data_IF_627505646323
#
_entry.id   IF_627505646323
#
_cell.length_a   1.000
_cell.length_b   1.000
_cell.length_c   1.000
_cell.angle_alpha   90.00
_cell.angle_beta   90.00
_cell.angle_gamma   90.00
#
_symmetry.space_group_name_H-M   'P 1'
#
loop_
_entity.id
_entity.type
_entity.pdbx_description
1 polymer ?
#
# COMPACT_ATOMS: atom_id res chain seq x y z
N UNK A 1 22.95 -39.98 -37.86
CA UNK A 1 22.26 -40.29 -36.81
C UNK A 1 22.59 -39.09 -35.74
N UNK A 2 22.44 -37.83 -35.69
CA UNK A 2 22.87 -36.85 -34.81
C UNK A 2 21.91 -35.61 -35.23
N UNK A 3 20.96 -35.90 -34.24
CA UNK A 3 19.59 -34.77 -34.31
C UNK A 3 18.72 -35.14 -33.46
N UNK A 4 18.96 -35.63 -31.72
CA UNK A 4 18.45 -35.58 -31.00
C UNK A 4 19.02 -35.04 -29.51
N UNK A 5 19.70 -34.16 -29.57
CA UNK A 5 20.21 -33.32 -28.16
C UNK A 5 20.16 -32.35 -27.95
N UNK A 6 18.97 -31.46 -28.68
CA UNK A 6 18.74 -29.97 -27.99
C UNK A 6 17.41 -29.56 -28.03
N UNK A 7 16.28 -30.90 -27.15
CA UNK A 7 15.03 -29.72 -27.52
C UNK A 7 14.94 -30.31 -25.47
N UNK A 8 15.79 -30.97 -24.42
CA UNK A 8 15.18 -31.40 -23.18
C UNK A 8 15.66 -30.24 -22.53
N UNK A 9 16.03 -29.47 -22.84
CA UNK A 9 16.86 -28.49 -21.78
C UNK A 9 16.07 -27.46 -21.39
N UNK A 10 14.99 -26.79 -22.09
CA UNK A 10 14.03 -25.45 -22.22
C UNK A 10 12.63 -25.86 -21.53
N UNK A 11 12.42 -27.41 -21.04
CA UNK A 11 11.25 -27.89 -20.27
C UNK A 11 11.26 -27.46 -18.92
N UNK A 12 12.25 -27.30 -18.32
CA UNK A 12 12.65 -27.76 -16.70
C UNK A 12 12.67 -26.62 -16.23
N UNK A 13 12.41 -24.98 -16.77
CA UNK A 13 12.69 -23.50 -16.06
C UNK A 13 11.17 -23.39 -16.14
N UNK A 14 10.39 -24.07 -16.32
CA UNK A 14 8.62 -23.30 -16.65
C UNK A 14 7.74 -23.93 -15.32
N UNK A 15 8.75 -25.19 -14.53
CA UNK A 15 7.81 -25.86 -13.80
C UNK A 15 7.72 -25.18 -12.35
N UNK A 16 8.94 -24.25 -12.01
CA UNK A 16 9.23 -23.35 -10.38
C UNK A 16 8.12 -22.56 -10.61
N UNK A 17 7.59 -21.88 -11.37
CA UNK A 17 6.87 -20.97 -11.32
C UNK A 17 5.27 -20.91 -11.35
N UNK A 18 4.64 -22.49 -11.16
CA UNK A 18 3.28 -23.01 -11.57
C UNK A 18 2.77 -23.59 -9.96
N UNK A 19 3.39 -23.73 -8.66
CA UNK A 19 3.39 -24.34 -7.53
C UNK A 19 3.03 -23.43 -6.65
N UNK A 20 2.29 -22.42 -6.67
CA UNK A 20 1.76 -21.67 -5.56
C UNK A 20 0.27 -20.77 -5.17
N UNK A 21 -0.23 -21.13 -6.58
CA UNK A 21 -1.55 -20.80 -7.26
C UNK A 21 -2.92 -21.18 -6.41
N UNK A 22 -2.89 -21.92 -6.28
CA UNK A 22 -4.19 -22.77 -5.45
C UNK A 22 -4.62 -22.12 -4.28
N UNK A 23 -5.49 -20.99 -3.90
CA UNK A 23 -6.59 -21.32 -2.89
C UNK A 23 -7.03 -19.77 -2.52
N UNK A 24 -7.15 -18.37 -3.54
CA UNK A 24 -7.76 -17.67 -3.08
C UNK A 24 -8.42 -16.68 -4.86
N UNK A 25 -8.52 -17.43 -5.36
CA UNK A 25 -9.02 -17.61 -6.96
C UNK A 25 -10.34 -16.36 -6.97
N UNK A 26 -11.41 -16.48 -5.83
CA UNK A 26 -12.68 -16.07 -5.93
C UNK A 26 -12.51 -14.78 -5.91
N UNK A 27 -11.63 -13.85 -5.10
CA UNK A 27 -11.80 -12.35 -4.83
C UNK A 27 -10.67 -11.68 -6.03
N UNK A 28 -9.83 -12.40 -6.43
CA UNK A 28 -9.11 -11.72 -7.49
C UNK A 28 -7.70 -10.86 -6.82
N UNK A 29 -7.59 -10.79 -5.69
CA UNK A 29 -6.50 -10.54 -4.57
C UNK A 29 -6.13 -11.57 -4.26
N UNK A 30 -4.32 -11.74 -4.79
CA UNK A 30 -3.28 -12.77 -4.01
C UNK A 30 -2.53 -12.16 -2.57
N UNK A 31 -2.28 -12.99 -1.66
CA UNK A 31 -1.75 -13.09 -0.61
C UNK A 31 -0.53 -13.30 -1.34
N UNK A 32 0.68 -12.09 -0.68
CA UNK A 32 1.91 -12.25 -1.57
C UNK A 32 3.08 -12.86 -0.38
N UNK A 33 3.12 -11.50 0.63
CA UNK A 33 3.89 -11.79 1.92
C UNK A 33 3.40 -10.98 2.92
N UNK A 34 3.79 -11.10 4.12
CA UNK A 34 3.44 -10.33 5.45
C UNK A 34 5.16 -10.50 6.35
N UNK A 35 4.85 -8.65 6.95
CA UNK A 35 6.22 -8.65 7.99
C UNK A 35 5.62 -8.00 9.01
N UNK A 36 6.27 -7.98 10.16
CA UNK A 36 6.45 -7.33 11.31
C UNK A 36 7.06 -5.65 11.50
N UNK A 37 6.72 -4.93 12.86
CA UNK A 37 7.59 -3.91 12.76
C UNK A 37 8.73 -4.50 13.72
N UNK A 38 9.90 -3.79 13.14
CA UNK A 38 11.24 -4.04 13.41
C UNK A 38 11.76 -3.07 15.35
N UNK A 39 11.73 -3.77 15.66
CA UNK A 39 12.95 -3.36 17.21
C UNK A 39 14.11 -3.15 17.08
N UNK A 40 14.08 -1.76 17.96
CA UNK A 40 15.48 -1.40 17.84
C UNK A 40 16.37 -2.06 19.19
N UNK A 41 15.87 -2.11 20.25
CA UNK A 41 16.44 -2.63 21.01
C UNK A 41 17.68 -4.34 20.72
N UNK A 42 18.75 -3.88 20.99
CA UNK A 42 19.44 -5.25 20.84
C UNK A 42 18.58 -6.61 21.40
N UNK A 43 18.77 -7.36 20.67
CA UNK A 43 17.66 -9.16 20.96
C UNK A 43 18.83 -9.42 21.64
N UNK A 44 17.95 -10.01 23.12
CA UNK A 44 18.51 -10.97 24.02
C UNK A 44 19.09 -11.30 23.90
N UNK A 45 20.29 -12.24 24.01
CA UNK A 45 20.68 -13.44 23.85
C UNK A 45 20.23 -14.89 24.25
N UNK A 46 19.30 -14.92 25.17
CA UNK A 46 18.54 -15.61 26.04
C UNK A 46 16.97 -15.41 24.86
N UNK A 47 16.48 -15.12 24.25
CA UNK A 47 15.97 -15.05 23.40
C UNK A 47 15.89 -16.06 21.94
N UNK A 48 17.38 -16.01 21.40
CA UNK A 48 17.35 -17.31 20.67
C UNK A 48 16.96 -18.76 20.83
N UNK A 49 16.91 -18.96 22.23
CA UNK A 49 16.89 -20.52 22.36
C UNK A 49 15.18 -20.89 23.03
N UNK A 50 14.29 -19.52 23.27
CA UNK A 50 12.92 -20.01 23.60
C UNK A 50 12.08 -19.03 22.48
N UNK A 51 12.15 -19.01 21.17
CA UNK A 51 11.41 -18.56 19.64
C UNK A 51 10.37 -18.06 20.13
N UNK A 52 9.46 -19.16 20.73
CA UNK A 52 8.29 -19.05 21.18
C UNK A 52 7.41 -18.00 22.38
N UNK A 53 8.42 -18.15 23.25
CA UNK A 53 7.98 -17.23 24.40
C UNK A 53 8.72 -15.80 24.46
N UNK A 54 9.71 -15.76 23.32
CA UNK A 54 10.08 -14.13 22.77
C UNK A 54 9.41 -13.75 22.04
N UNK A 55 8.27 -14.26 21.64
CA UNK A 55 6.90 -13.57 20.65
C UNK A 55 6.15 -12.90 21.45
N UNK A 56 6.27 -12.93 22.88
CA UNK A 56 5.73 -11.94 23.91
C UNK A 56 6.54 -10.72 24.25
N UNK A 57 7.45 -10.43 24.00
CA UNK A 57 8.75 -9.42 24.91
C UNK A 57 9.36 -9.07 23.48
N UNK A 58 9.31 -9.16 22.35
CA UNK A 58 9.52 -8.37 21.13
C UNK A 58 8.52 -6.96 20.83
N UNK A 59 8.70 -6.28 21.09
CA UNK A 59 7.42 -5.08 20.95
C UNK A 59 8.32 -4.61 19.71
N UNK A 60 7.84 -5.52 18.42
CA UNK A 60 8.15 -4.72 16.71
C UNK A 60 6.80 -3.68 16.77
N UNK A 61 5.85 -3.20 16.56
CA UNK A 61 4.79 -2.15 16.59
C UNK A 61 3.94 -2.80 17.72
N UNK A 62 3.56 -1.26 18.11
CA UNK A 62 2.69 -1.27 19.00
C UNK A 62 1.50 -0.27 18.21
N UNK A 63 0.16 -0.51 18.47
CA UNK A 63 -1.42 -0.50 17.67
C UNK A 63 -0.79 0.24 17.23
N UNK A 64 0.04 0.63 16.00
CA UNK A 64 0.33 1.35 14.90
C UNK A 64 -1.45 1.33 13.98
N UNK A 65 -1.53 2.86 13.86
CA UNK A 65 -2.87 2.97 12.89
C UNK A 65 -2.69 3.43 11.71
N UNK A 66 -2.10 4.28 11.06
CA UNK A 66 -2.18 4.41 9.40
C UNK A 66 -0.58 3.90 9.18
N UNK A 67 -0.60 3.72 7.35
CA UNK A 67 0.39 3.27 6.65
C UNK A 67 0.49 4.31 5.08
N UNK A 68 1.83 4.78 5.06
CA UNK A 68 1.84 5.17 3.54
C UNK A 68 2.64 4.88 2.88
N UNK A 69 3.23 5.01 1.86
CA UNK A 69 4.31 4.62 0.69
C UNK A 69 4.69 5.27 -0.14
N UNK A 70 5.67 6.00 -0.56
CA UNK A 70 6.39 6.38 -1.26
C UNK A 70 6.44 6.02 -2.59
N UNK A 71 7.08 7.14 -3.62
CA UNK A 71 7.05 6.62 -4.71
C UNK A 71 8.44 5.58 -5.73
N UNK A 72 9.11 5.24 -4.39
CA UNK A 72 10.45 4.15 -4.41
C UNK A 72 9.77 3.08 -3.70
N UNK A 73 8.10 3.15 -2.84
CA UNK A 73 7.74 2.05 -2.82
C UNK A 73 8.11 1.59 -1.34
N UNK A 74 8.66 2.53 -0.53
CA UNK A 74 8.84 2.45 0.81
C UNK A 74 7.74 2.75 1.19
N UNK A 75 7.86 1.65 2.07
CA UNK A 75 6.74 1.80 3.16
C UNK A 75 6.75 2.54 4.89
N UNK A 76 6.20 3.46 5.70
CA UNK A 76 6.05 4.44 5.99
C UNK A 76 4.67 3.73 7.26
N UNK A 77 5.16 3.60 8.19
CA UNK A 77 4.25 2.70 9.39
C UNK A 77 3.94 3.68 10.88
N UNK A 78 2.90 4.85 11.10
CA UNK A 78 2.65 5.21 12.21
C UNK A 78 2.57 4.64 13.16
N UNK A 79 3.97 4.01 14.15
CA UNK A 79 3.86 3.07 14.94
C UNK A 79 3.48 3.84 16.51
N UNK A 80 1.88 3.87 16.79
CA UNK A 80 1.40 5.22 17.52
C UNK A 80 1.71 4.65 19.64
N UNK A 81 1.84 3.60 19.50
CA UNK A 81 2.16 3.36 21.21
C UNK A 81 3.52 3.06 20.96
N UNK A 82 4.52 3.09 20.12
CA UNK A 82 5.99 3.63 20.60
C UNK A 82 6.48 5.09 20.11
N UNK A 83 5.30 5.79 20.08
CA UNK A 83 5.57 6.97 19.45
C UNK A 83 6.71 7.79 18.55
N UNK A 84 6.92 6.95 17.68
CA UNK A 84 7.48 7.08 16.33
C UNK A 84 6.93 6.48 15.16
N UNK A 85 7.58 6.33 14.14
CA UNK A 85 7.27 6.18 12.77
C UNK A 85 9.11 5.35 12.05
N UNK A 86 8.52 4.25 11.58
CA UNK A 86 9.02 3.36 11.09
C UNK A 86 9.16 3.26 9.40
N UNK A 87 10.32 3.54 8.69
CA UNK A 87 10.47 3.16 7.23
C UNK A 87 10.92 1.83 7.19
N UNK A 88 9.77 1.24 6.02
CA UNK A 88 10.44 -0.39 5.18
C UNK A 88 10.80 -0.19 4.25
N UNK A 89 11.26 -0.96 2.88
CA UNK A 89 11.37 -1.57 1.79
C UNK A 89 9.59 -2.35 1.43
N UNK A 90 9.27 -1.98 0.14
CA UNK A 90 8.99 -2.64 -0.21
C UNK A 90 8.75 -4.79 -0.48
N UNK A 91 9.72 -4.89 0.44
CA UNK A 91 9.95 -6.28 1.24
C UNK A 91 9.72 -6.69 2.22
N UNK A 92 9.49 -5.73 3.16
CA UNK A 92 9.32 -5.40 4.48
C UNK A 92 10.57 -5.22 5.33
N UNK A 93 11.95 -4.92 4.43
CA UNK A 93 13.36 -4.70 5.33
C UNK A 93 13.28 -3.25 6.12
N UNK A 94 13.57 -3.48 7.20
CA UNK A 94 13.92 -1.57 7.81
C UNK A 94 14.46 -1.14 7.32
N UNK A 95 14.71 -0.05 6.77
CA UNK A 95 15.26 0.90 6.56
C UNK A 95 16.14 2.39 7.68
N UNK A 96 14.85 2.50 8.36
CA UNK A 96 14.99 3.41 9.28
C UNK A 96 13.95 3.81 10.46
N UNK A 97 14.09 4.60 11.45
CA UNK A 97 13.08 5.22 12.35
C UNK A 97 13.52 6.63 13.21
N UNK A 98 12.09 7.45 13.26
CA UNK A 98 12.40 8.56 13.91
C UNK A 98 11.42 8.83 15.07
N UNK A 99 11.03 9.54 15.86
CA UNK A 99 9.92 9.72 16.63
C UNK A 99 10.97 9.50 17.93
N UNK A 100 10.20 10.44 19.23
CA UNK A 100 9.89 10.30 20.49
C UNK A 100 9.54 10.36 21.22
N UNK A 101 8.77 9.64 22.56
CA UNK A 101 8.19 10.34 23.48
C UNK A 101 7.94 11.92 23.54
N UNK A 102 7.28 12.84 23.46
CA UNK A 102 7.64 14.02 23.96
C UNK A 102 6.63 15.14 23.14
N UNK A 103 6.98 16.73 23.31
CA UNK A 103 6.07 17.74 22.62
C UNK A 103 6.91 18.65 21.88
N UNK A 104 8.23 18.28 21.82
CA UNK A 104 8.91 19.03 21.08
C UNK A 104 8.91 19.04 19.69
N UNK A 105 9.49 19.80 18.66
CA UNK A 105 10.09 19.69 17.42
C UNK A 105 10.33 18.44 16.97
N UNK A 106 10.00 17.33 16.10
CA UNK A 106 10.06 16.66 16.08
C UNK A 106 10.15 15.49 16.88
N UNK A 107 9.32 15.33 18.15
CA UNK A 107 8.86 14.69 19.00
C UNK A 107 7.21 14.25 19.12
N UNK A 108 6.98 12.96 19.01
CA UNK A 108 5.30 12.71 18.99
C UNK A 108 5.00 11.69 19.93
N UNK A 109 4.04 11.75 20.16
CA UNK A 109 2.86 11.15 21.53
C UNK A 109 2.10 9.90 20.57
N UNK A 110 1.26 10.62 20.25
CA UNK A 110 0.42 9.64 19.32
C UNK A 110 0.09 10.01 17.85
N UNK A 111 1.71 10.01 16.94
CA UNK A 111 1.25 9.52 15.72
C UNK A 111 -0.01 8.57 15.18
N UNK A 112 -1.27 8.92 14.29
CA UNK A 112 -1.90 8.21 14.49
C UNK A 112 -1.94 8.13 12.63
N UNK A 113 -1.78 9.33 11.99
CA UNK A 113 -2.04 9.39 10.53
C UNK A 113 -0.94 10.18 10.13
N UNK A 114 -0.92 9.36 8.34
CA UNK A 114 1.11 9.25 8.04
C UNK A 114 0.69 9.73 6.09
N UNK A 115 1.03 10.74 5.95
CA UNK A 115 0.72 10.49 4.27
C UNK A 115 2.45 11.07 3.47
N UNK A 116 2.46 11.17 2.21
CA UNK A 116 3.58 10.99 1.81
C UNK A 116 3.01 11.92 0.62
N UNK A 117 3.98 13.39 0.59
CA UNK A 117 4.12 14.18 -0.72
C UNK A 117 5.15 14.34 -1.05
N UNK A 118 5.61 14.49 -2.31
CA UNK A 118 6.70 14.68 -2.93
C UNK A 118 8.05 14.11 -2.25
N UNK A 119 9.11 14.61 -1.67
CA UNK A 119 10.14 13.54 -0.53
C UNK A 119 9.92 14.23 0.69
N UNK A 120 8.72 14.49 1.52
CA UNK A 120 8.43 14.69 3.05
C UNK A 120 6.97 14.13 3.28
N UNK A 121 7.10 13.68 4.80
CA UNK A 121 6.34 13.00 5.25
C UNK A 121 5.72 13.72 6.21
N UNK A 122 4.59 13.57 6.20
CA UNK A 122 3.42 14.35 6.89
C UNK A 122 2.70 13.65 8.48
N UNK A 123 2.61 14.03 9.22
CA UNK A 123 2.18 12.81 10.59
C UNK A 123 1.40 13.44 11.23
N UNK A 124 0.34 13.16 11.30
CA UNK A 124 -0.49 13.63 12.85
C UNK A 124 -0.36 13.41 13.62
N UNK A 125 -0.31 13.52 15.01
CA UNK A 125 -0.06 13.61 16.25
C UNK A 125 -1.64 13.70 17.22
N UNK A 126 -2.21 12.77 16.97
CA UNK A 126 -3.63 12.79 17.72
C UNK A 126 -3.28 13.26 18.98
N UNK A 127 -2.74 13.55 19.82
CA UNK A 127 -2.60 13.65 21.54
C UNK A 127 -1.97 15.04 21.47
N UNK A 128 -1.17 15.35 20.88
CA UNK A 128 -0.78 17.17 20.63
C UNK A 128 -1.69 17.92 19.56
N UNK A 129 -2.83 17.77 19.19
CA UNK A 129 -3.62 17.96 18.24
C UNK A 129 -2.93 18.79 16.97
N UNK A 130 -1.91 18.21 16.35
CA UNK A 130 -0.83 19.16 15.77
C UNK A 130 -0.94 17.81 14.30
N UNK A 131 -0.04 18.39 13.43
CA UNK A 131 0.61 17.38 11.87
C UNK A 131 1.88 18.35 12.40
N UNK A 132 3.00 17.49 12.02
CA UNK A 132 4.24 17.52 12.01
C UNK A 132 4.64 17.03 10.20
N UNK A 133 5.99 17.94 9.66
CA UNK A 133 6.44 17.69 8.68
C UNK A 133 7.90 17.25 8.58
N UNK A 134 8.19 16.00 7.97
CA UNK A 134 9.85 15.39 7.92
C UNK A 134 10.18 15.10 6.34
N UNK A 135 11.41 15.55 6.26
CA UNK A 135 11.86 14.66 5.36
C UNK A 135 11.68 13.52 5.59
N UNK A 136 12.23 13.07 4.22
CA UNK A 136 12.53 11.63 3.72
C UNK A 136 13.15 10.62 4.85
N UNK A 137 14.47 11.35 5.41
CA UNK A 137 15.24 10.75 6.47
C UNK A 137 14.88 11.11 7.92
N UNK A 138 13.34 11.70 8.30
CA UNK A 138 13.07 11.92 9.42
C UNK A 138 13.75 13.22 10.24
N UNK A 139 14.30 14.11 9.41
CA UNK A 139 14.41 15.37 9.74
C UNK A 139 13.26 16.25 10.16
N UNK A 140 12.85 16.66 11.14
CA UNK A 140 12.01 17.80 11.30
C UNK A 140 12.00 18.91 10.73
N UNK A 141 11.17 19.42 10.01
CA UNK A 141 10.93 20.51 9.10
C UNK A 141 10.05 21.62 9.42
N UNK A 142 8.64 21.64 9.75
CA UNK A 142 7.69 22.56 10.66
C UNK A 142 6.22 21.40 10.90
N UNK A 143 5.94 22.19 12.14
CA UNK A 143 4.40 22.01 12.80
C UNK A 143 3.54 22.77 12.48
N UNK A 144 1.98 22.48 12.86
CA UNK A 144 1.29 23.58 13.00
C UNK A 144 -0.05 22.71 13.57
N UNK A 145 -1.07 23.12 13.76
CA UNK A 145 -1.99 22.93 14.63
C UNK A 145 -1.93 23.11 15.94
N UNK A 146 -3.00 22.86 16.59
CA UNK A 146 -3.09 22.90 17.85
C UNK A 146 -4.43 22.67 18.63
N UNK A 147 -4.62 22.26 20.02
CA UNK A 147 -6.02 21.63 20.54
C UNK A 147 -6.67 22.84 20.22
N UNK A 148 -7.88 22.54 19.55
CA UNK A 148 -9.36 23.86 19.14
C UNK A 148 -9.96 23.66 18.18
N UNK A 149 -11.04 24.09 17.92
CA UNK A 149 -11.99 24.39 17.00
C UNK A 149 -12.12 25.51 15.92
N UNK A 150 -11.41 26.21 16.27
CA UNK A 150 -10.68 27.16 15.27
C UNK A 150 -10.55 26.74 13.59
N UNK A 151 -10.50 27.57 12.78
CA UNK A 151 -9.93 26.82 11.28
C UNK A 151 -8.01 26.85 11.93
N UNK A 152 -7.61 25.41 11.31
CA UNK A 152 -5.86 25.52 11.66
C UNK A 152 -6.31 24.72 13.36
N UNK A 153 -6.82 24.71 14.11
CA UNK A 153 -6.61 23.90 15.33
C UNK A 153 -7.60 22.49 14.85
N UNK A 154 -7.17 21.56 15.59
CA UNK A 154 -7.63 20.39 15.68
C UNK A 154 -7.98 19.86 17.20
N UNK A 155 -9.16 19.00 16.91
CA UNK A 155 -9.70 18.26 18.21
C UNK A 155 -9.39 16.71 17.61
N UNK A 156 -8.45 15.91 18.30
CA UNK A 156 -8.27 14.54 18.08
C UNK A 156 -8.31 14.28 16.56
N UNK A 157 -7.56 14.86 15.72
CA UNK A 157 -7.00 14.51 14.32
C UNK A 157 -6.06 13.07 13.81
N UNK A 158 -7.07 12.71 12.75
CA UNK A 158 -6.79 11.11 12.59
C UNK A 158 -6.27 11.01 11.38
N UNK A 159 -6.98 10.22 10.29
CA UNK A 159 -6.25 10.10 8.39
C UNK A 159 -5.90 11.51 7.68
N UNK A 160 -4.81 11.49 7.25
CA UNK A 160 -4.24 12.42 6.40
C UNK A 160 -4.10 12.25 4.94
N UNK A 161 -4.16 12.56 4.24
CA UNK A 161 -4.21 12.58 2.44
C UNK A 161 -3.64 13.95 1.78
N UNK A 162 -2.71 13.82 0.64
CA UNK A 162 -2.29 14.63 0.03
C UNK A 162 -2.72 14.69 -1.45
N UNK A 163 -3.22 15.32 -2.34
CA UNK A 163 -3.47 15.17 -3.48
C UNK A 163 -2.05 15.86 -4.01
N UNK A 164 -2.21 15.42 -5.55
CA UNK A 164 -1.28 15.87 -6.54
C UNK A 164 -0.55 16.58 -6.57
N UNK A 165 -1.67 17.65 -6.00
CA UNK A 165 -1.11 19.86 -6.38
C UNK A 165 -0.85 19.93 -4.59
N UNK A 166 -0.42 18.36 -4.02
CA UNK A 166 0.24 19.31 -2.78
C UNK A 166 -0.84 19.93 -1.50
N UNK A 167 -1.82 19.82 -2.12
CA UNK A 167 -3.32 19.96 -0.90
C UNK A 167 -3.20 18.91 0.17
N UNK A 168 -2.91 19.44 1.46
CA UNK A 168 -3.69 18.25 2.67
C UNK A 168 -4.92 18.30 2.74
N UNK A 169 -5.30 16.80 2.90
CA UNK A 169 -6.44 17.20 3.81
C UNK A 169 -6.33 16.32 5.12
N UNK A 170 -6.95 16.59 6.06
CA UNK A 170 -6.87 16.34 7.57
C UNK A 170 -8.52 15.89 7.92
N UNK A 171 -8.55 14.61 8.89
CA UNK A 171 -9.73 14.19 9.53
C UNK A 171 -9.69 14.88 10.98
N UNK A 172 -10.33 15.88 10.68
CA UNK A 172 -10.03 16.39 12.60
C UNK A 172 -11.60 15.94 13.30
N UNK A 173 -11.35 15.27 13.72
CA UNK A 173 -12.42 13.47 14.20
C UNK A 173 -13.46 14.03 15.02
N UNK A 174 -12.96 14.82 15.61
CA UNK A 174 -13.99 15.54 17.37
C UNK A 174 -14.62 16.66 16.85
N UNK A 175 -14.11 17.47 16.06
CA UNK A 175 -14.77 18.63 15.47
C UNK A 175 -15.48 18.34 14.31
N UNK A 176 -15.81 17.30 13.37
CA UNK A 176 -16.68 16.14 12.84
C UNK A 176 -16.32 17.01 11.23
N UNK A 177 -15.20 17.00 11.03
CA UNK A 177 -15.31 17.80 9.77
C UNK A 177 -13.70 17.40 8.97
N UNK A 178 -13.72 18.00 7.69
CA UNK A 178 -12.14 17.73 6.90
C UNK A 178 -11.76 19.42 6.92
N UNK A 179 -10.36 19.29 6.98
CA UNK A 179 -10.22 20.56 7.12
C UNK A 179 -8.40 20.48 5.88
N UNK A 180 -8.24 21.64 5.03
CA UNK A 180 -7.65 21.74 3.95
C UNK A 180 -6.04 22.51 4.52
N UNK A 181 -5.18 22.00 3.97
CA UNK A 181 -4.24 23.21 4.22
C UNK A 181 -3.34 22.95 2.79
N UNK A 182 -2.59 24.32 2.61
CA UNK A 182 -1.09 23.68 2.15
C UNK A 182 -0.26 22.85 2.12
N UNK A 183 0.81 22.48 1.64
CA UNK A 183 1.82 21.59 2.13
C UNK A 183 3.18 22.50 3.30
N UNK A 184 2.57 23.29 2.98
CA UNK A 184 3.34 24.36 4.20
C UNK A 184 2.16 24.62 5.87
N UNK A 185 1.38 23.91 5.46
CA UNK A 185 0.69 24.10 6.85
C UNK A 185 -0.47 25.23 6.72
N UNK A 186 -1.14 26.07 5.42
CA UNK A 186 -1.06 27.08 5.21
C UNK A 186 -2.99 26.93 5.29
N UNK A 187 -3.87 27.19 6.25
CA UNK A 187 -5.13 26.62 5.95
C UNK A 187 -5.59 27.27 4.74
N UNK A 188 -6.32 26.50 4.24
CA UNK A 188 -7.32 26.78 2.49
C UNK A 188 -8.66 26.69 3.45
N UNK A 189 -9.27 25.65 3.64
CA UNK A 189 -10.88 25.47 4.25
C UNK A 189 -10.97 24.22 5.00
N UNK A 190 -12.50 24.25 5.27
CA UNK A 190 -12.95 23.45 6.06
C UNK A 190 -14.48 22.73 5.27
N UNK A 191 -14.88 21.50 5.48
CA UNK A 191 -16.42 21.46 4.94
C UNK A 191 -16.61 20.03 5.60
N UNK A 192 -17.69 20.10 6.31
CA UNK A 192 -18.55 18.62 7.06
C UNK A 192 -19.07 19.39 8.18
N UNK A 193 -19.94 18.95 9.17
CA UNK A 193 -19.99 19.35 10.40
C UNK A 193 -21.01 18.40 11.27
N UNK A 194 -21.17 18.25 12.63
CA UNK A 194 -21.84 16.99 13.12
C UNK A 194 -23.13 17.03 12.61
N UNK A 195 -23.44 15.46 12.70
CA UNK A 195 -24.64 15.29 12.08
C UNK A 195 -24.69 14.29 11.60
N UNK A 196 -26.21 13.31 11.18
CA UNK A 196 -26.36 11.86 10.50
C UNK A 196 -26.78 12.17 8.87
N UNK A 197 -27.10 12.80 8.60
CA UNK A 197 -27.33 13.67 7.46
C UNK A 197 -26.81 13.39 6.59
N UNK A 198 -27.10 13.55 5.25
CA UNK A 198 -26.03 13.66 3.95
C UNK A 198 -25.40 14.79 4.33
N UNK A 199 -23.79 14.38 4.09
CA UNK A 199 -22.87 15.95 4.45
C UNK A 199 -22.64 15.77 5.68
N UNK A 200 -23.06 15.08 6.51
CA UNK A 200 -22.36 15.30 7.49
C UNK A 200 -21.92 14.70 8.26
N UNK A 201 -21.18 14.58 9.17
CA UNK A 201 -19.60 13.56 9.79
C UNK A 201 -19.58 13.68 11.07
N UNK A 202 -19.53 12.60 11.53
CA UNK A 202 -19.51 11.82 12.94
C UNK A 202 -18.49 10.88 13.51
N UNK A 203 -17.76 11.98 13.80
CA UNK A 203 -16.23 11.04 13.78
C UNK A 203 -15.40 10.87 12.92
N UNK A 204 -15.30 11.86 11.71
CA UNK A 204 -14.33 10.97 10.41
C UNK A 204 -13.08 10.64 11.35
N UNK A 205 -12.73 9.72 10.17
CA UNK A 205 -10.94 9.01 10.82
C UNK A 205 -10.39 8.95 9.35
N UNK A 206 -10.86 8.77 8.48
CA UNK A 206 -9.85 8.97 6.97
C UNK A 206 -10.38 9.78 6.07
N UNK A 207 -9.54 10.30 5.14
CA UNK A 207 -9.62 10.74 3.79
C UNK A 207 -9.13 10.39 2.81
N UNK A 208 -9.72 9.97 2.21
CA UNK A 208 -9.08 9.53 0.67
C UNK A 208 -9.37 10.72 -0.49
N UNK A 209 -8.15 10.94 -1.92
CA UNK A 209 -8.33 12.06 -3.00
C UNK A 209 -8.29 11.59 -4.21
N UNK A 210 -8.92 11.16 -5.13
CA UNK A 210 -9.08 10.72 -6.34
C UNK A 210 -9.58 11.75 -7.63
N UNK A 211 -8.77 12.30 -8.41
CA UNK A 211 -9.48 13.49 -9.53
C UNK A 211 -9.64 14.63 -8.65
N UNK A 212 -11.24 14.84 -8.74
CA UNK A 212 -11.77 15.95 -8.28
C UNK A 212 -12.61 15.70 -7.12
N UNK A 213 -12.78 14.68 -6.61
CA UNK A 213 -13.32 13.84 -5.33
C UNK A 213 -12.84 13.08 -4.38
N UNK A 214 -13.46 13.66 -2.76
CA UNK A 214 -12.83 13.40 -1.85
C UNK A 214 -13.63 12.34 -1.55
N UNK A 215 -13.31 11.53 -1.05
CA UNK A 215 -14.01 10.29 -0.18
C UNK A 215 -13.60 10.17 1.18
N UNK A 216 -14.24 10.69 2.21
CA UNK A 216 -14.59 10.52 3.96
C UNK A 216 -15.08 9.09 4.68
N UNK A 217 -14.41 8.69 5.29
CA UNK A 217 -14.48 7.22 5.90
C UNK A 217 -15.25 7.95 7.39
N UNK A 218 -16.71 7.77 7.13
CA UNK A 218 -17.68 8.04 8.84
C UNK A 218 -17.91 7.06 9.65
N UNK A 219 -16.98 6.26 10.13
CA UNK A 219 -17.47 5.08 10.73
C UNK A 219 -18.47 5.82 12.02
N UNK A 220 -18.68 6.70 12.25
CA UNK A 220 -19.72 7.18 13.67
C UNK A 220 -20.85 6.85 12.99
N UNK A 221 -21.26 7.41 11.64
CA UNK A 221 -22.35 7.29 10.94
C UNK A 221 -22.60 5.86 9.83
N UNK A 222 -21.71 5.12 10.09
CA UNK A 222 -21.36 4.09 9.13
C UNK A 222 -21.70 3.97 7.67
N UNK A 223 -20.96 4.89 7.38
CA UNK A 223 -20.87 5.29 5.65
C UNK A 223 -19.19 6.04 4.98
N UNK A 224 -19.27 5.87 3.69
CA UNK A 224 -18.44 6.92 2.90
C UNK A 224 -19.12 8.00 2.66
N UNK A 225 -18.97 8.97 2.79
CA UNK A 225 -18.97 10.31 2.18
C UNK A 225 -18.40 10.71 0.93
N UNK A 226 -18.81 11.45 0.02
CA UNK A 226 -18.37 11.58 -1.46
C UNK A 226 -18.52 13.23 -1.37
N UNK A 227 -17.56 14.01 -1.69
CA UNK A 227 -17.31 15.75 -1.87
C UNK A 227 -16.90 15.77 -3.34
N UNK A 228 -17.01 17.00 -3.77
CA UNK A 228 -15.98 17.40 -4.64
C UNK A 228 -14.59 18.04 -4.10
N UNK A 229 -13.94 18.34 -4.62
CA UNK A 229 -12.41 19.14 -4.43
C UNK A 229 -12.75 20.24 -3.42
N UNK A 230 -13.62 21.28 -3.61
CA UNK A 230 -14.18 22.77 -2.91
C UNK A 230 -14.99 21.92 -1.92
N UNK A 231 -15.11 20.09 -1.30
CA UNK A 231 -15.71 20.15 -0.27
C UNK A 231 -17.52 20.69 -0.12
N UNK A 232 -17.93 20.40 -1.67
CA UNK A 232 -19.10 19.87 -2.00
C UNK A 232 -19.80 18.43 -1.38
N UNK A 233 -20.61 18.34 -1.13
CA UNK A 233 -21.70 17.03 -0.98
C UNK A 233 -22.11 16.77 -2.34
N UNK A 234 -21.48 15.27 -2.67
CA UNK A 234 -22.15 14.43 -3.64
C UNK A 234 -22.92 13.37 -3.19
N UNK A 235 -22.66 12.65 -2.72
CA UNK A 235 -23.78 11.37 -1.99
C UNK A 235 -22.54 10.50 -0.79
N UNK A 236 -23.37 9.88 -0.24
CA UNK A 236 -23.78 8.93 0.85
C UNK A 236 -23.44 7.53 0.50
N UNK A 237 -22.37 6.15 0.67
CA UNK A 237 -22.62 5.44 0.76
C UNK A 237 -22.70 4.74 1.83
N UNK A 238 -23.79 4.51 2.24
CA UNK A 238 -24.62 3.80 3.57
C UNK A 238 -24.40 2.23 3.54
N UNK A 239 -23.44 1.61 4.31
CA UNK A 239 -23.68 0.08 4.69
C UNK A 239 -24.46 -0.21 5.49
N UNK A 240 -25.48 0.52 6.38
CA UNK A 240 -26.29 0.08 7.65
C UNK A 240 -27.59 -0.69 7.24
N UNK A 241 -27.48 -1.36 5.62
CA UNK A 241 -28.57 -1.27 4.66
C UNK A 241 -28.39 -3.17 5.52
N UNK A 242 -29.70 -3.71 5.85
CA UNK A 242 -29.84 -4.80 6.37
C UNK A 242 -29.29 -5.53 7.10
N UNK A 243 -28.60 -4.87 8.42
CA UNK A 243 -28.03 -5.05 9.48
C UNK A 243 -26.42 -5.38 8.92
N UNK A 244 -26.07 -5.16 8.29
CA UNK A 244 -24.35 -4.96 7.70
C UNK A 244 -23.21 -4.79 8.20
N UNK A 245 -23.74 -3.56 9.45
CA UNK A 245 -22.63 -2.57 10.32
C UNK A 245 -21.73 -2.30 10.31
N UNK A 246 -21.25 -2.00 8.65
CA UNK A 246 -20.00 -2.03 8.22
C UNK A 246 -19.40 -0.64 8.98
N UNK A 247 -18.29 -0.41 9.68
CA UNK A 247 -17.44 0.26 10.42
C UNK A 247 -16.41 0.87 9.34
N UNK A 248 -16.22 1.64 8.25
CA UNK A 248 -15.00 2.05 7.43
C UNK A 248 -13.83 2.77 8.12
N UNK A 249 -12.45 1.45 8.25
CA UNK A 249 -11.79 2.28 8.85
C UNK A 249 -10.88 3.13 8.26
N UNK A 250 -9.47 2.49 7.61
CA UNK A 250 -8.33 3.68 6.44
C UNK A 250 -8.93 3.17 4.66
N UNK A 251 -9.01 4.41 3.95
CA UNK A 251 -9.73 3.79 3.13
C UNK A 251 -8.58 4.71 2.07
N UNK A 252 -8.44 3.64 0.62
CA UNK A 252 -7.78 4.70 -0.78
C UNK A 252 -7.97 4.53 -1.74
N UNK A 253 -7.99 5.18 -2.47
CA UNK A 253 -8.62 5.54 -4.13
C UNK A 253 -7.72 4.50 -5.12
N UNK A 254 -8.18 4.20 -5.97
CA UNK A 254 -6.61 3.43 -6.89
C UNK A 254 -6.99 4.30 -8.43
N UNK A 255 -5.85 4.48 -9.46
CA UNK A 255 -6.04 4.72 -10.42
C UNK A 255 -7.24 4.90 -11.03
N UNK A 256 -7.65 3.95 -11.43
CA UNK A 256 -9.22 3.36 -12.02
C UNK A 256 -10.53 4.28 -11.41
N UNK A 257 -10.53 4.71 -9.98
CA UNK A 257 -11.00 5.62 -9.18
C UNK A 257 -12.34 4.71 -8.68
N UNK A 258 -12.09 3.29 -8.50
CA UNK A 258 -11.95 2.32 -7.34
C UNK A 258 -11.49 2.66 -6.01
N UNK A 259 -12.33 2.45 -4.98
CA UNK A 259 -11.94 2.58 -3.51
C UNK A 259 -11.93 1.40 -2.54
N UNK A 260 -10.75 1.22 -2.07
CA UNK A 260 -10.41 0.19 -1.08
C UNK A 260 -10.68 0.73 0.01
N UNK A 261 -11.73 0.31 0.89
CA UNK A 261 -11.48 0.61 2.33
C UNK A 261 -11.45 -1.03 3.35
N UNK A 262 -11.02 -0.58 5.00
CA UNK A 262 -11.04 -1.73 6.11
C UNK A 262 -13.02 -1.55 6.62
N UNK A 263 -13.33 -2.72 6.79
CA UNK A 263 -14.12 -2.82 7.43
C UNK A 263 -13.97 -3.83 8.49
N UNK A 264 -13.86 -2.53 9.60
CA UNK A 264 -13.56 -3.30 11.08
C UNK A 264 -14.01 -3.94 11.88
N UNK A 265 -15.23 -3.91 11.12
CA UNK A 265 -16.33 -5.30 12.05
C UNK A 265 -16.36 -6.58 11.52
N UNK A 266 -15.87 -6.33 10.30
CA UNK A 266 -16.05 -7.93 9.69
C UNK A 266 -14.93 -8.55 9.56
N UNK A 267 -13.67 -7.76 9.57
CA UNK A 267 -12.34 -7.72 9.56
C UNK A 267 -11.77 -8.32 8.11
N UNK A 268 -12.30 -7.14 7.49
CA UNK A 268 -11.63 -7.65 5.52
C UNK A 268 -11.77 -6.25 5.03
N UNK A 269 -11.32 -6.60 4.06
CA UNK A 269 -11.00 -5.11 2.91
C UNK A 269 -12.04 -5.31 1.74
N UNK A 270 -12.38 -4.20 1.52
CA UNK A 270 -13.57 -4.11 0.77
C UNK A 270 -13.12 -3.37 -0.48
N UNK A 271 -13.62 -3.28 -1.64
CA UNK A 271 -13.27 -2.91 -2.69
C UNK A 271 -14.79 -2.56 -3.67
N UNK A 272 -15.09 -1.07 -3.74
CA UNK A 272 -15.66 -0.43 -4.22
C UNK A 272 -15.94 0.34 -5.74
N UNK A 273 -16.60 0.03 -6.13
CA UNK A 273 -16.74 1.23 -7.79
C UNK A 273 -16.84 2.76 -7.23
N UNK A 274 -16.70 3.57 -7.87
CA UNK A 274 -16.64 5.39 -7.40
C UNK A 274 -18.69 5.44 -7.40
N UNK A 275 -19.11 4.79 -7.87
CA UNK A 275 -20.53 4.32 -7.60
C UNK A 275 -21.27 3.95 -6.36
N UNK A 276 -20.35 3.32 -5.36
CA UNK A 276 -20.66 2.63 -4.31
C UNK A 276 -20.73 1.29 -4.13
N UNK A 277 -21.28 0.95 -5.36
CA UNK A 277 -21.08 -0.80 -5.49
C UNK A 277 -19.89 -1.10 -5.16
N UNK A 278 -20.43 -2.33 -4.51
CA UNK A 278 -19.29 -3.31 -3.91
C UNK A 278 -18.65 -4.36 -5.03
N UNK A 279 -17.51 -3.86 -5.39
CA UNK A 279 -16.93 -4.99 -6.16
C UNK A 279 -16.37 -6.29 -5.86
N UNK A 280 -15.50 -6.83 -5.05
CA UNK A 280 -14.99 -7.53 -4.04
C UNK A 280 -15.06 -7.15 -3.03
N UNK A 281 -14.58 -8.60 -1.89
CA UNK A 281 -14.54 -8.46 -0.63
C UNK A 281 -13.50 -9.66 0.16
N UNK A 282 -12.50 -9.29 0.52
CA UNK A 282 -11.67 -10.39 1.22
C UNK A 282 -11.40 -10.20 2.37
N UNK A 283 -10.63 -11.35 3.31
CA UNK A 283 -10.63 -11.41 4.77
C UNK A 283 -11.68 -11.75 5.50
N UNK A 284 -11.01 -11.99 6.60
CA UNK A 284 -12.18 -12.75 7.55
C UNK A 284 -10.97 -12.59 9.27
N UNK A 285 -12.08 -12.47 10.19
CA UNK A 285 -11.24 -12.70 11.56
C UNK A 285 -10.57 -14.00 11.21
N UNK A 286 -9.00 -13.50 12.23
CA UNK A 286 -8.37 -14.60 12.58
C UNK A 286 -7.02 -14.26 12.18
N UNK A 287 -5.79 -15.14 12.64
CA UNK A 287 -4.72 -15.37 12.36
C UNK A 287 -4.11 -15.88 11.03
N UNK A 288 -2.82 -15.61 10.64
CA UNK A 288 -2.19 -15.89 9.37
C UNK A 288 -3.02 -15.33 7.79
N UNK A 289 -2.07 -15.43 6.69
CA UNK A 289 -2.36 -15.26 5.44
C UNK A 289 -4.00 -14.92 5.24
N UNK A 290 -4.22 -13.69 4.40
CA UNK A 290 -5.61 -13.44 4.33
C UNK A 290 -6.67 -13.12 5.62
N UNK A 291 -6.74 -13.02 6.77
CA UNK A 291 -7.00 -13.04 7.53
C UNK A 291 -6.39 -11.98 8.43
N UNK A 292 -7.60 -11.02 9.56
CA UNK A 292 -7.33 -10.15 10.13
C UNK A 292 -7.99 -10.18 11.53
N UNK A 293 -6.95 -9.59 12.52
CA UNK A 293 -7.19 -8.78 13.87
C UNK A 293 -8.17 -8.19 13.86
N UNK A 294 -7.49 -6.92 13.51
CA UNK A 294 -7.67 -5.38 14.08
C UNK A 294 -6.72 -4.70 12.43
N UNK A 295 -7.93 -4.68 11.16
CA UNK A 295 -6.76 -4.23 9.86
C UNK A 295 -7.75 -2.58 10.67
N UNK A 296 -6.37 -2.20 10.30
CA UNK A 296 -6.55 -0.35 10.36
C UNK A 296 -6.79 0.39 9.38
N UNK A 297 -6.02 0.04 8.37
CA UNK A 297 -5.78 0.86 7.43
C UNK A 297 -4.56 0.01 6.55
N UNK A 298 -4.92 0.53 4.94
CA UNK A 298 -4.39 0.08 3.41
C UNK A 298 -4.07 1.15 2.78
N UNK A 299 -2.78 0.51 1.91
CA UNK A 299 -2.22 1.52 0.77
C UNK A 299 -1.85 0.75 -0.68
N UNK A 300 -2.02 1.56 -1.48
CA UNK A 300 -1.24 1.04 -2.77
C UNK A 300 -0.13 1.86 -3.49
N UNK A 301 0.95 0.71 -3.98
CA UNK A 301 1.82 1.60 -4.29
C UNK A 301 1.79 1.96 -5.55
N UNK A 302 2.65 2.05 -6.34
CA UNK A 302 2.49 2.80 -7.82
C UNK A 302 2.93 1.70 -9.05
N UNK A 303 3.12 0.12 -8.65
CA UNK A 303 2.77 -1.15 -9.42
C UNK A 303 1.15 -1.52 -9.21
N UNK A 304 0.38 -1.08 -7.91
CA UNK A 304 -1.03 -1.48 -8.02
C UNK A 304 -0.94 -2.64 -6.68
N UNK A 305 0.65 -2.84 -6.40
CA UNK A 305 0.17 -3.83 -4.69
C UNK A 305 -0.49 -3.21 -3.76
N UNK A 306 -1.26 -4.00 -2.52
CA UNK A 306 -2.16 -3.40 -1.77
C UNK A 306 -1.54 -4.16 -0.53
N UNK A 307 -1.10 -2.76 0.40
CA UNK A 307 -0.88 -3.10 1.92
C UNK A 307 -1.93 -3.15 2.52
N UNK A 308 -1.61 -4.03 3.58
CA UNK A 308 -2.71 -3.95 4.70
C UNK A 308 -2.32 -3.91 5.91
N UNK A 309 -2.39 -2.87 6.83
CA UNK A 309 -2.10 -2.63 7.92
C UNK A 309 -3.26 -3.69 9.21
N UNK A 310 -2.50 -4.73 9.85
CA UNK A 310 -3.09 -4.98 11.22
C UNK A 310 -2.64 -4.99 12.49
N UNK A 311 -3.20 -3.91 13.19
CA UNK A 311 -2.73 -3.71 14.79
C UNK A 311 -2.51 -4.38 15.36
N UNK A 312 -4.02 -5.17 15.66
CA UNK A 312 -3.62 -6.27 16.58
C UNK A 312 -2.51 -7.41 16.79
N UNK A 313 -2.61 -7.09 15.03
CA UNK A 313 -1.08 -8.78 14.89
C UNK A 313 -0.31 -8.22 14.86
N UNK A 314 -0.23 -6.65 14.67
CA UNK A 314 0.77 -5.93 14.60
C UNK A 314 2.08 -5.99 13.12
N UNK A 315 1.11 -6.42 11.79
CA UNK A 315 2.22 -6.77 11.03
C UNK A 315 1.38 -6.55 9.63
N UNK A 316 2.00 -5.87 8.72
CA UNK A 316 0.77 -5.31 7.44
C UNK A 316 1.29 -6.80 6.43
N UNK A 317 0.52 -7.15 5.56
CA UNK A 317 0.06 -8.02 4.73
C UNK A 317 -0.32 -7.49 3.24
N UNK A 318 0.79 -7.81 2.55
CA UNK A 318 0.72 -7.54 1.12
C UNK A 318 -0.03 -8.16 -0.19
N UNK A 319 -0.97 -7.85 -0.64
CA UNK A 319 -1.45 -8.43 -1.95
C UNK A 319 -1.48 -8.43 -3.40
N UNK A 320 -1.49 -8.73 -3.98
CA UNK A 320 -1.18 -8.44 -5.50
C UNK A 320 -2.71 -8.16 -5.93
N UNK A 321 -3.57 -7.31 -6.56
CA UNK A 321 -4.34 -6.90 -7.13
C UNK A 321 -4.52 -7.49 -8.51
N UNK A 322 -5.65 -7.59 -9.10
CA UNK A 322 -5.70 -7.92 -10.78
C UNK A 322 -5.01 -7.04 -11.79
N UNK A 323 -5.01 -5.51 -11.17
CA UNK A 323 -3.83 -4.86 -12.10
C UNK A 323 -2.43 -5.43 -11.97
N UNK A 324 -2.06 -5.94 -11.41
CA UNK A 324 -0.40 -6.17 -10.97
C UNK A 324 -0.22 -7.38 -11.80
N UNK A 325 -1.61 -8.76 -11.55
CA UNK A 325 -1.40 -9.58 -12.02
C UNK A 325 -1.77 -9.19 -14.00
N UNK A 326 -2.37 -8.96 -14.06
CA UNK A 326 -2.31 -7.68 -15.48
C UNK A 326 -1.00 -7.68 -16.11
N UNK A 327 -0.15 -6.68 -15.42
CA UNK A 327 0.98 -6.34 -15.56
C UNK A 327 2.34 -7.25 -15.89
N UNK A 328 2.07 -8.13 -14.68
CA UNK A 328 2.71 -9.32 -14.93
C UNK A 328 2.81 -10.21 -16.28
N UNK A 329 1.64 -10.68 -16.49
CA UNK A 329 1.43 -11.38 -17.08
C UNK A 329 1.74 -10.44 -18.76
N UNK A 330 1.49 -9.42 -18.75
CA UNK A 330 1.91 -9.02 -20.29
C UNK A 330 3.59 -8.58 -20.20
N UNK A 331 4.03 -7.98 -18.76
CA UNK A 331 5.73 -8.39 -19.04
C UNK A 331 6.24 -9.95 -19.64
N UNK A 332 5.72 -10.96 -18.66
CA UNK A 332 6.49 -12.43 -18.86
C UNK A 332 5.73 -12.45 -20.46
N UNK A 333 4.69 -12.13 -21.07
CA UNK A 333 4.47 -12.18 -22.29
C UNK A 333 5.02 -11.45 -23.57
N UNK A 334 5.77 -10.33 -23.21
CA UNK A 334 6.71 -9.61 -23.98
C UNK A 334 8.25 -10.13 -23.68
N UNK A 335 8.83 -10.51 -22.54
CA UNK A 335 10.42 -11.44 -22.71
C UNK A 335 10.00 -12.90 -22.96
N UNK A 336 8.85 -13.19 -22.62
CA UNK A 336 8.80 -14.59 -24.03
C UNK A 336 8.86 -14.55 -25.74
N UNK A 337 8.36 -13.29 -25.95
CA UNK A 337 8.53 -13.11 -27.20
C UNK A 337 9.88 -12.59 -27.47
N UNK A 338 10.49 -11.39 -27.02
CA UNK A 338 11.72 -11.75 -26.89
C UNK A 338 13.02 -12.82 -27.27
N UNK A 339 12.65 -13.66 -26.00
CA UNK A 339 13.35 -15.03 -26.39
C UNK A 339 13.39 -15.67 -27.49
N UNK A 340 11.78 -15.91 -27.90
CA UNK A 340 11.74 -16.56 -29.02
C UNK A 340 12.63 -15.49 -30.27
N UNK A 341 12.35 -14.28 -30.35
CA UNK A 341 13.17 -13.71 -31.24
C UNK A 341 14.55 -13.97 -30.96
N UNK A 342 15.09 -13.78 -30.01
CA UNK A 342 16.67 -14.25 -30.31
C UNK A 342 17.26 -15.54 -30.39
N UNK A 343 16.05 -16.61 -30.02
CA UNK A 343 16.06 -18.18 -30.61
C UNK A 343 15.90 -18.01 -31.83
N UNK A 344 15.56 -17.41 -32.43
CA UNK A 344 15.04 -17.24 -34.32
C UNK A 344 16.23 -16.84 -34.83
N UNK A 345 16.95 -15.88 -33.86
CA UNK A 345 18.02 -15.19 -34.90
C UNK A 345 19.13 -15.81 -34.70
N UNK A 346 19.84 -16.46 -33.87
CA UNK A 346 20.40 -17.72 -33.46
C UNK A 346 20.53 -18.65 -34.34
N UNK A 347 19.21 -19.33 -34.76
CA UNK A 347 18.81 -20.44 -35.47
C UNK A 347 18.82 -19.99 -36.81
N UNK A 348 19.27 -18.67 -37.31
CA UNK A 348 19.40 -18.40 -38.51
C UNK A 348 20.76 -18.49 -39.27
N UNK A 349 21.39 -17.19 -37.64
CA UNK A 349 23.16 -17.32 -38.02
C UNK A 349 23.48 -18.49 -37.73
N UNK A 350 23.08 -19.89 -37.66
CA UNK A 350 23.46 -21.09 -37.50
C UNK A 350 23.33 -21.77 -38.75
N UNK A 351 22.61 -21.67 -39.68
CA UNK A 351 22.16 -21.90 -40.66
C UNK A 351 22.88 -21.34 -41.83
N UNK A 352 23.18 -20.36 -41.73
CA UNK A 352 23.76 -19.48 -42.63
C UNK A 352 25.08 -19.65 -42.48
N UNK A 353 26.08 -19.77 -41.08
CA UNK A 353 27.52 -20.61 -40.88
C UNK A 353 27.55 -22.06 -41.78
N UNK A 354 26.46 -22.76 -41.10
CA UNK A 354 26.04 -24.31 -42.43
C UNK A 354 26.53 -24.45 -43.45
N UNK A 355 26.00 -23.20 -44.12
CA UNK A 355 25.75 -23.00 -45.49
C UNK A 355 27.00 -22.62 -46.50
N UNK A 356 27.65 -21.84 -45.46
CA UNK A 356 29.02 -20.52 -45.61
C UNK A 356 29.92 -22.16 -45.43
N UNK A 357 29.93 -23.24 -44.67
CA UNK A 357 30.79 -24.14 -44.40
C UNK A 357 30.99 -25.39 -45.49
N UNK A 358 29.41 -25.50 -46.19
CA UNK A 358 29.14 -26.67 -47.14
C UNK A 358 29.46 -26.37 -48.27
N UNK A 359 29.32 -24.59 -48.84
CA UNK A 359 30.15 -24.04 -50.03
C UNK A 359 31.01 -24.15 -50.05
N UNK A 360 32.39 -23.75 -48.97
CA UNK A 360 33.67 -23.89 -48.81
C UNK A 360 33.88 -25.29 -49.13
N UNK A 361 33.87 -26.55 -48.43
CA UNK A 361 34.17 -27.49 -48.29
C UNK A 361 33.91 -28.15 -50.26
N UNK A 362 32.53 -27.55 -50.72
CA UNK A 362 32.24 -27.62 -52.61
C UNK A 362 33.60 -27.55 -53.13
N UNK A 363 33.83 -25.83 -52.60
CA UNK A 363 34.96 -25.21 -53.44
C UNK A 363 36.42 -25.80 -53.67
N UNK A 364 36.69 -26.30 -52.27
CA UNK A 364 38.16 -26.86 -52.02
C UNK A 364 38.04 -28.22 -52.76
N UNK A 365 36.82 -29.11 -53.28
CA UNK A 365 36.43 -30.35 -53.55
C UNK A 365 36.80 -30.10 -55.09
N UNK A 366 36.27 -29.46 -55.71
CA UNK A 366 36.12 -28.91 -57.25
C UNK A 366 37.94 -28.30 -57.66
N UNK A 367 38.46 -27.77 -56.75
CA UNK A 367 39.75 -27.04 -56.66
C UNK A 367 41.04 -28.38 -56.99
N UNK A 368 40.01 -29.70 -55.96
CA UNK A 368 41.40 -30.38 -56.00
C UNK A 368 40.44 -31.79 -57.11
N UNK A 369 39.95 -31.52 -57.77
CA UNK A 369 39.79 -32.46 -58.76
C UNK A 369 40.71 -31.83 -59.97
N UNK A 370 41.00 -30.47 -60.14
CA UNK A 370 40.80 -29.69 -61.60
C UNK A 370 42.64 -29.54 -61.65
N UNK A 371 43.35 -29.91 -59.99
CA UNK A 371 44.88 -30.41 -60.02
C UNK A 371 45.22 -31.20 -60.53
#
# INVERSE_FOLDING_TARGET
MKGLVLVTVCASLILVGMISSQSFAASGHLYISQWKGFDTTEPDIDCLLWAEYCRTLYEGWKQPQQIAVDDERNIYVADTGNSRIQKFNSDGEFLSSWGTNGFENGELQSPVGIAIYENNVYVVDEMQNTIQKFDNDGNFILKWGGLGSENGQFIEPQGITINSSGVVYVADSMNHRIQTFTSDGEFLSSFGNYGFGDGKLKNPVDVAVYGDFIYVSDPGNYKIEKYTSDGIFLKSFDYNFAGANVRPGGLIADPNGDIYFVDAVKYRVVKMNSDGKTITTWGNIGIGNGKFLEPKDLVLDNLGYLYVLDSAQGLIQKFETPVVAQIEEALAAEQFRKLQELAYADATAAAEAEAVSEATAAAEAEATIAA
#
